data_IF_494772011512
#
_entry.id   IF_494772011512
#
_cell.length_a   1.000
_cell.length_b   1.000
_cell.length_c   1.000
_cell.angle_alpha   90.00
_cell.angle_beta   90.00
_cell.angle_gamma   90.00
#
_symmetry.space_group_name_H-M   'P 1'
#
loop_
_entity.id
_entity.type
_entity.pdbx_description
1 polymer ?
#
# COMPACT_ATOMS: atom_id res chain seq x y z
N UNK A 1 5.48 25.28 -10.56
CA UNK A 1 4.16 23.92 -11.07
C UNK A 1 4.72 23.88 -12.69
N UNK A 2 4.73 22.52 -13.17
CA UNK A 2 5.08 22.62 -14.63
C UNK A 2 3.92 22.97 -15.39
N UNK A 3 3.80 23.74 -15.97
CA UNK A 3 2.00 24.51 -16.68
C UNK A 3 1.25 24.18 -17.73
N UNK A 4 1.78 22.40 -17.99
CA UNK A 4 0.74 21.83 -19.19
C UNK A 4 1.22 20.32 -18.77
N UNK A 5 0.17 19.41 -17.83
CA UNK A 5 0.05 18.40 -18.05
C UNK A 5 -1.16 18.07 -19.19
N UNK A 6 -1.10 17.36 -20.09
CA UNK A 6 -1.89 17.05 -20.92
C UNK A 6 -3.39 16.52 -20.78
N UNK A 7 -4.20 17.17 -20.90
CA UNK A 7 -5.69 16.75 -20.70
C UNK A 7 -6.25 15.00 -20.96
N UNK A 8 -5.19 14.60 -21.74
CA UNK A 8 -4.81 12.97 -21.84
C UNK A 8 -3.89 12.16 -21.63
N UNK A 9 -4.13 11.25 -20.81
CA UNK A 9 -3.17 10.44 -20.39
C UNK A 9 -3.06 8.92 -20.58
N UNK A 10 -1.99 8.66 -20.94
CA UNK A 10 -1.50 7.34 -21.62
C UNK A 10 -1.17 6.32 -20.22
N UNK A 11 -2.04 5.26 -19.85
CA UNK A 11 -1.50 4.72 -18.79
C UNK A 11 -0.59 3.61 -18.84
N UNK A 12 0.60 2.96 -18.20
CA UNK A 12 0.72 1.84 -17.97
C UNK A 12 0.63 1.02 -16.71
N UNK A 13 -1.17 -0.02 -16.75
CA UNK A 13 -1.50 -0.20 -15.20
C UNK A 13 -0.80 -1.45 -14.66
N UNK A 14 0.12 -1.59 -13.97
CA UNK A 14 0.95 -3.05 -13.20
C UNK A 14 -0.68 -3.20 -12.10
N UNK A 15 -0.82 -4.63 -12.09
CA UNK A 15 -1.34 -5.35 -11.51
C UNK A 15 -3.23 -4.80 -12.38
N UNK A 16 -3.09 -5.48 -13.60
CA UNK A 16 -4.43 -4.90 -13.83
C UNK A 16 -5.64 -6.13 -13.26
N UNK A 17 -4.79 -7.15 -13.25
CA UNK A 17 -6.42 -8.10 -13.20
C UNK A 17 -6.62 -8.38 -11.65
N UNK A 18 -5.82 -7.69 -10.26
CA UNK A 18 -6.24 -7.24 -10.01
C UNK A 18 -7.25 -6.33 -9.26
N UNK A 19 -7.56 -6.39 -7.77
CA UNK A 19 -8.57 -5.39 -7.31
C UNK A 19 -8.88 -4.40 -7.82
N UNK A 20 -7.53 -3.45 -7.32
CA UNK A 20 -7.15 -1.66 -8.10
C UNK A 20 -7.39 -1.36 -9.29
N UNK A 21 -6.95 -2.70 -9.45
CA UNK A 21 -6.41 -2.29 -11.59
C UNK A 21 -7.63 -2.29 -11.99
N UNK A 22 -8.79 -3.45 -11.52
CA UNK A 22 -10.02 -3.66 -12.70
C UNK A 22 -10.44 -2.21 -12.22
N UNK A 23 -10.76 -1.93 -11.36
CA UNK A 23 -11.33 -0.35 -10.97
C UNK A 23 -10.70 0.57 -11.43
N UNK A 24 -9.55 0.85 -11.93
CA UNK A 24 -9.05 1.44 -12.56
C UNK A 24 -9.18 1.19 -14.37
N UNK A 25 -9.26 0.42 -14.96
CA UNK A 25 -9.55 -0.45 -15.68
C UNK A 25 -11.30 0.56 -15.98
N UNK A 26 -12.25 0.15 -15.34
CA UNK A 26 -13.43 0.97 -15.01
C UNK A 26 -13.63 1.96 -15.44
N UNK A 27 -12.18 2.94 -14.74
CA UNK A 27 -12.55 4.75 -14.66
C UNK A 27 -12.10 4.67 -16.13
N UNK A 28 -11.15 4.00 -16.75
CA UNK A 28 -10.77 4.40 -18.24
C UNK A 28 -11.49 4.06 -19.03
N UNK A 29 -12.74 3.31 -19.00
CA UNK A 29 -13.71 2.74 -19.76
C UNK A 29 -14.88 3.65 -19.16
N UNK A 30 -15.00 4.60 -18.73
CA UNK A 30 -15.88 5.73 -18.07
C UNK A 30 -15.76 7.06 -18.45
N UNK A 31 -14.02 7.21 -18.36
CA UNK A 31 -13.68 8.53 -18.92
C UNK A 31 -12.68 8.43 -20.60
N UNK A 32 -13.26 7.56 -21.32
CA UNK A 32 -12.10 7.79 -22.23
C UNK A 32 -11.42 8.95 -22.91
N UNK A 33 -12.15 9.97 -23.10
CA UNK A 33 -11.69 11.41 -23.23
C UNK A 33 -10.45 11.74 -22.75
N UNK A 34 -10.38 10.77 -21.19
CA UNK A 34 -9.12 11.44 -20.38
C UNK A 34 -8.29 10.31 -19.77
N UNK A 35 -8.50 8.92 -20.87
CA UNK A 35 -7.46 8.09 -20.50
C UNK A 35 -7.36 7.05 -21.17
N UNK A 36 -6.57 6.59 -21.48
CA UNK A 36 -6.50 4.99 -22.49
C UNK A 36 -5.54 4.17 -21.49
N UNK A 37 -5.20 2.76 -21.61
CA UNK A 37 -4.66 1.94 -21.41
C UNK A 37 -3.50 2.02 -22.39
N UNK A 38 -2.11 2.04 -22.32
CA UNK A 38 -1.19 1.80 -23.25
C UNK A 38 -0.36 0.70 -23.26
N UNK A 39 -0.52 0.01 -21.61
CA UNK A 39 -0.10 -1.49 -21.11
C UNK A 39 -0.85 -1.58 -20.07
N UNK A 40 -0.63 -3.03 -19.96
CA UNK A 40 -1.30 -3.51 -18.82
C UNK A 40 -0.55 -4.61 -18.25
N UNK A 41 0.04 -4.87 -16.68
CA UNK A 41 1.01 -6.24 -16.65
C UNK A 41 -0.30 -6.90 -15.83
N UNK A 42 -0.96 -8.42 -16.03
CA UNK A 42 -0.93 -9.13 -15.12
C UNK A 42 -0.81 -10.55 -14.03
N UNK A 43 -0.75 -10.65 -13.29
CA UNK A 43 -0.30 -11.42 -12.44
C UNK A 43 0.24 -12.73 -13.32
N UNK A 44 -0.64 -14.27 -12.94
CA UNK A 44 -0.88 -15.10 -13.45
C UNK A 44 -2.57 -15.36 -13.92
N UNK A 45 -3.02 -14.72 -14.24
CA UNK A 45 -4.56 -15.50 -14.35
C UNK A 45 -4.71 -14.39 -16.05
N UNK A 46 -4.32 -15.39 -16.86
CA UNK A 46 -3.91 -14.77 -18.78
C UNK A 46 -5.43 -14.43 -18.98
N UNK A 47 -6.25 -15.32 -18.35
CA UNK A 47 -8.03 -15.01 -19.08
C UNK A 47 -8.43 -13.56 -18.88
N UNK A 48 -7.83 -13.36 -17.61
CA UNK A 48 -8.77 -11.82 -17.46
C UNK A 48 -7.91 -11.18 -18.22
N UNK A 49 -6.77 -11.22 -18.18
CA UNK A 49 -5.63 -9.75 -18.80
C UNK A 49 -6.27 -9.84 -20.97
N UNK A 50 -6.21 -10.90 -20.82
CA UNK A 50 -6.83 -10.98 -22.46
C UNK A 50 -8.03 -10.78 -22.73
N UNK A 51 -8.88 -10.90 -21.41
CA UNK A 51 -10.03 -10.07 -21.84
C UNK A 51 -10.09 -8.54 -21.49
N UNK A 52 -9.36 -7.98 -20.86
CA UNK A 52 -8.32 -6.92 -20.58
C UNK A 52 -7.90 -6.47 -22.19
N UNK A 53 -7.32 -6.72 -22.89
CA UNK A 53 -6.80 -6.67 -24.02
C UNK A 53 -7.53 -6.60 -25.05
N UNK A 54 -9.03 -7.33 -25.04
CA UNK A 54 -9.96 -7.13 -25.93
C UNK A 54 -10.69 -6.17 -26.16
N UNK A 55 -11.22 -5.25 -24.92
CA UNK A 55 -11.94 -4.11 -24.47
C UNK A 55 -10.61 -3.18 -25.08
N UNK A 56 -9.74 -3.10 -25.29
CA UNK A 56 -8.95 -2.33 -24.91
C UNK A 56 -7.91 -1.92 -26.39
N UNK A 57 -8.12 -2.29 -27.78
CA UNK A 57 -7.48 -2.49 -29.44
C UNK A 57 -6.27 -1.51 -29.21
N UNK A 58 -5.00 -2.58 -29.22
CA UNK A 58 -3.78 -1.74 -29.19
C UNK A 58 -2.67 -1.47 -27.98
N UNK A 59 -3.60 -2.00 -26.95
CA UNK A 59 -2.77 -2.49 -25.97
C UNK A 59 -1.64 -3.53 -25.64
N UNK A 60 -0.45 -3.09 -25.10
CA UNK A 60 0.10 -4.22 -24.75
C UNK A 60 0.17 -4.78 -23.34
N UNK A 61 -0.14 -5.70 -23.61
CA UNK A 61 -0.88 -7.04 -22.54
C UNK A 61 0.81 -7.81 -22.33
N UNK A 62 0.81 -8.00 -21.07
CA UNK A 62 2.44 -8.45 -20.43
C UNK A 62 2.09 -9.50 -19.28
N UNK A 63 2.39 -11.19 -18.96
CA UNK A 63 2.25 -11.51 -18.32
C UNK A 63 3.00 -11.65 -17.18
N UNK A 64 3.18 -10.90 -15.68
CA UNK A 64 4.76 -11.75 -14.93
C UNK A 64 5.08 -13.19 -14.79
N UNK A 65 4.14 -13.87 -14.73
CA UNK A 65 4.54 -15.36 -14.43
C UNK A 65 3.72 -15.86 -15.15
N UNK A 66 4.33 -16.16 -16.56
CA UNK A 66 4.20 -17.26 -17.50
C UNK A 66 3.89 -18.62 -16.73
N UNK A 67 3.31 -19.42 -16.78
CA UNK A 67 3.55 -21.15 -16.21
C UNK A 67 4.42 -21.48 -16.94
N UNK A 68 4.89 -21.97 -15.65
CA UNK A 68 6.52 -22.75 -16.40
C UNK A 68 7.47 -22.32 -16.94
N UNK A 69 7.84 -20.85 -17.05
CA UNK A 69 8.63 -20.27 -17.68
C UNK A 69 10.10 -19.94 -16.65
N UNK A 70 11.14 -19.43 -17.34
CA UNK A 70 11.53 -18.02 -16.64
C UNK A 70 11.35 -16.74 -16.57
N UNK A 71 10.97 -16.17 -15.37
CA UNK A 71 10.58 -14.93 -14.89
C UNK A 71 11.11 -13.84 -15.33
N UNK A 72 12.90 -14.17 -15.76
CA UNK A 72 13.37 -12.85 -16.17
C UNK A 72 12.84 -12.13 -17.56
N UNK A 73 12.79 -12.87 -18.37
CA UNK A 73 12.08 -12.19 -19.44
C UNK A 73 10.59 -11.49 -19.58
N UNK A 74 10.02 -12.03 -18.99
CA UNK A 74 8.71 -11.11 -18.45
C UNK A 74 8.74 -9.82 -17.67
N UNK A 75 9.99 -9.94 -16.70
CA UNK A 75 10.33 -8.96 -15.64
C UNK A 75 11.14 -8.33 -16.39
N UNK A 76 12.05 -8.19 -17.37
CA UNK A 76 12.66 -7.07 -18.27
C UNK A 76 11.40 -6.62 -19.45
N UNK A 77 10.67 -6.82 -19.79
CA UNK A 77 9.75 -6.53 -20.55
C UNK A 77 8.61 -5.77 -19.66
N UNK A 78 8.42 -5.80 -18.18
CA UNK A 78 7.57 -4.71 -17.23
C UNK A 78 8.54 -3.88 -17.67
N UNK A 79 9.92 -3.98 -17.13
CA UNK A 79 10.83 -2.87 -16.51
C UNK A 79 10.90 -1.81 -18.39
N UNK A 80 10.86 -2.71 -19.41
CA UNK A 80 10.82 -1.87 -20.91
C UNK A 80 9.58 -0.87 -20.60
N UNK A 81 8.26 -1.87 -20.83
CA UNK A 81 6.85 -0.53 -21.15
C UNK A 81 6.84 0.32 -20.54
N UNK A 82 7.06 -0.18 -18.80
CA UNK A 82 6.55 1.03 -17.99
C UNK A 82 7.67 2.66 -18.26
N UNK A 83 8.35 2.30 -19.39
CA UNK A 83 9.86 3.05 -19.49
C UNK A 83 9.48 3.91 -21.26
N UNK A 84 8.24 3.22 -21.64
CA UNK A 84 7.65 3.73 -22.99
C UNK A 84 7.53 4.94 -22.99
N UNK A 85 7.84 5.97 -24.32
CA UNK A 85 8.06 7.11 -24.21
C UNK A 85 6.34 7.15 -24.69
N UNK A 86 5.33 6.73 -25.17
CA UNK A 86 4.41 6.56 -24.66
C UNK A 86 3.17 6.41 -23.64
N UNK A 87 4.11 6.34 -22.68
CA UNK A 87 3.20 6.09 -21.33
C UNK A 87 3.67 7.71 -20.19
N UNK A 88 2.35 8.48 -19.72
CA UNK A 88 2.18 9.46 -18.91
C UNK A 88 2.21 9.32 -18.28
N UNK A 89 1.94 8.35 -17.69
CA UNK A 89 1.63 7.63 -15.97
C UNK A 89 1.70 6.23 -15.44
N UNK A 90 2.42 5.82 -14.82
CA UNK A 90 2.37 4.66 -14.24
C UNK A 90 1.58 3.89 -13.30
N UNK A 91 0.41 3.48 -13.58
CA UNK A 91 -0.15 2.94 -12.10
C UNK A 91 0.49 1.78 -11.21
N UNK A 92 0.51 1.32 -10.18
CA UNK A 92 1.00 0.38 -9.29
C UNK A 92 0.14 0.11 -8.52
N UNK A 93 -0.09 -0.90 -9.01
CA UNK A 93 -1.57 -1.54 -8.45
C UNK A 93 -0.70 -3.07 -8.30
N UNK A 94 0.22 -3.30 -8.09
CA UNK A 94 0.94 -4.83 -7.70
C UNK A 94 1.48 -5.14 -6.25
N UNK A 95 1.02 -6.10 -5.67
CA UNK A 95 1.42 -6.31 -4.41
C UNK A 95 2.78 -6.49 -4.36
N UNK A 96 3.40 -6.11 -2.68
CA UNK A 96 4.33 -6.40 -2.25
C UNK A 96 5.48 -6.14 -3.50
N UNK A 97 7.04 -6.84 -3.13
CA UNK A 97 8.53 -6.46 -3.41
C UNK A 97 8.39 -6.27 -5.20
N UNK A 98 7.19 -7.09 -5.27
CA UNK A 98 7.35 -7.26 -6.70
C UNK A 98 7.13 -6.21 -8.00
N UNK A 99 6.86 -5.46 -7.24
CA UNK A 99 6.27 -3.32 -7.75
C UNK A 99 7.85 -2.78 -7.34
N UNK A 100 8.70 -3.23 -6.85
CA UNK A 100 9.75 -2.32 -6.52
C UNK A 100 10.73 -1.31 -7.95
N UNK A 101 11.18 -3.14 -8.83
CA UNK A 101 11.97 -2.97 -9.45
C UNK A 101 11.27 -2.30 -10.84
N UNK A 102 10.03 -2.23 -11.02
CA UNK A 102 9.41 -1.76 -12.04
C UNK A 102 9.46 0.13 -11.83
N UNK A 103 8.88 0.24 -10.72
CA UNK A 103 8.48 1.30 -10.31
C UNK A 103 10.37 2.43 -10.13
N UNK A 104 11.18 2.07 -9.80
CA UNK A 104 12.39 2.36 -10.30
C UNK A 104 12.84 2.38 -11.70
N UNK A 105 12.73 1.65 -12.56
CA UNK A 105 12.84 1.78 -13.53
C UNK A 105 11.74 3.02 -14.31
N UNK A 106 10.49 3.16 -14.22
CA UNK A 106 9.63 3.77 -14.42
C UNK A 106 9.68 5.62 -14.10
N UNK A 107 10.25 5.71 -13.14
CA UNK A 107 11.35 6.95 -12.30
C UNK A 107 12.23 7.09 -12.87
N UNK A 108 13.68 6.42 -13.42
CA UNK A 108 14.47 6.44 -14.16
C UNK A 108 14.11 6.95 -15.61
N UNK A 109 13.37 6.58 -15.92
CA UNK A 109 12.81 7.02 -17.30
C UNK A 109 11.51 8.77 -17.29
N UNK A 110 11.93 9.12 -15.70
CA UNK A 110 11.50 10.79 -15.95
C UNK A 110 9.65 10.24 -15.51
N UNK A 111 9.05 9.21 -15.42
CA UNK A 111 7.43 8.91 -15.42
C UNK A 111 6.98 9.33 -14.06
N UNK A 112 5.69 10.01 -14.32
CA UNK A 112 4.83 9.80 -13.01
C UNK A 112 4.73 8.48 -12.53
N UNK A 113 4.01 8.63 -11.13
CA UNK A 113 3.65 7.25 -10.52
C UNK A 113 2.20 7.62 -9.82
N UNK A 114 1.36 6.21 -10.04
CA UNK A 114 0.03 6.52 -8.91
C UNK A 114 0.28 5.27 -8.13
N UNK A 115 0.40 4.99 -7.36
CA UNK A 115 0.82 4.39 -6.19
C UNK A 115 -0.42 3.44 -5.30
N UNK A 116 -0.94 2.81 -5.42
CA UNK A 116 -1.78 2.01 -4.76
C UNK A 116 -0.74 0.97 -3.78
N UNK A 117 0.24 0.29 -4.10
CA UNK A 117 1.02 0.01 -3.21
C UNK A 117 1.90 0.16 -2.17
N UNK A 118 1.29 0.52 -1.14
CA UNK A 118 2.59 1.17 -0.12
C UNK A 118 4.05 0.76 0.29
N UNK A 119 3.47 -0.64 -0.02
CA UNK A 119 5.28 -1.42 0.14
C UNK A 119 6.50 -1.02 -0.70
N UNK A 120 6.12 -0.49 -1.90
CA UNK A 120 7.05 0.19 -2.76
C UNK A 120 7.75 1.08 -1.86
N UNK A 121 6.91 2.16 -1.06
CA UNK A 121 7.61 3.37 -0.21
C UNK A 121 7.73 2.91 1.13
N UNK A 122 7.36 1.50 1.36
CA UNK A 122 7.57 0.98 2.77
C UNK A 122 9.56 0.93 2.62
N UNK A 123 9.67 -0.46 1.48
CA UNK A 123 11.01 -0.65 1.46
C UNK A 123 11.91 0.21 0.98
N UNK A 124 11.33 1.06 0.25
CA UNK A 124 12.65 1.57 -1.02
C UNK A 124 12.46 3.43 -0.87
N UNK A 125 11.24 3.94 0.55
CA UNK A 125 11.09 5.32 0.54
C UNK A 125 12.66 6.34 -0.04
N UNK A 126 13.52 5.84 0.27
CA UNK A 126 14.95 6.99 0.30
C UNK A 126 15.11 7.02 -1.61
N UNK A 127 15.59 5.63 -1.82
CA UNK A 127 15.39 5.43 -3.20
C UNK A 127 14.72 6.27 -4.39
N UNK A 128 12.78 5.85 -3.24
CA UNK A 128 12.17 6.76 -4.37
C UNK A 128 12.06 8.27 -4.76
N UNK A 129 12.49 8.99 -3.30
CA UNK A 129 13.03 9.89 -3.01
C UNK A 129 14.00 10.77 -4.27
N UNK A 130 14.96 9.77 -4.08
CA UNK A 130 16.31 10.18 -4.61
C UNK A 130 15.88 10.20 -5.93
N UNK A 131 15.39 9.06 -6.79
CA UNK A 131 14.64 9.36 -8.02
C UNK A 131 13.55 10.36 -9.01
N UNK A 132 12.76 10.46 -7.57
CA UNK A 132 12.13 11.65 -7.42
C UNK A 132 12.75 13.00 -8.20
N UNK A 133 13.73 13.21 -7.50
CA UNK A 133 14.24 14.53 -7.62
C UNK A 133 15.00 14.57 -8.54
N UNK A 134 15.62 13.46 -8.61
CA UNK A 134 16.55 13.39 -9.62
C UNK A 134 16.35 13.91 -11.30
N UNK A 135 15.25 12.80 -11.23
CA UNK A 135 14.05 12.78 -12.57
C UNK A 135 12.94 13.94 -12.38
N UNK A 136 12.45 14.50 -11.67
CA UNK A 136 11.49 15.43 -11.32
C UNK A 136 10.20 15.01 -12.10
N UNK A 137 10.15 13.94 -11.24
CA UNK A 137 8.56 12.54 -11.61
C UNK A 137 8.30 12.76 -10.28
N UNK A 138 6.91 12.45 -10.33
CA UNK A 138 6.27 12.65 -8.90
C UNK A 138 5.22 11.43 -8.75
N UNK A 139 4.99 10.88 -7.22
CA UNK A 139 4.37 9.77 -6.96
C UNK A 139 3.11 10.49 -6.19
N UNK A 140 1.54 10.14 -6.80
CA UNK A 140 0.28 10.22 -6.52
C UNK A 140 -0.25 9.06 -5.60
N UNK A 141 -0.37 9.55 -4.51
CA UNK A 141 -1.16 8.29 -3.64
C UNK A 141 -2.38 7.98 -3.79
N UNK A 142 -2.43 6.68 -3.94
CA UNK A 142 -3.98 6.23 -4.57
C UNK A 142 -4.65 5.45 -3.12
N UNK A 143 -3.60 4.85 -2.27
CA UNK A 143 -4.16 4.41 -0.61
C UNK A 143 -5.10 5.45 -0.29
N UNK A 144 -6.17 5.25 0.37
CA UNK A 144 -7.27 5.84 0.64
C UNK A 144 -6.80 7.35 1.71
N UNK A 145 -6.27 6.77 2.38
CA UNK A 145 -5.65 7.52 3.77
C UNK A 145 -4.93 8.74 3.39
N UNK A 146 -3.76 8.10 2.60
CA UNK A 146 -2.70 9.15 2.00
C UNK A 146 -3.30 9.82 0.67
N UNK A 147 -4.25 9.37 -0.07
CA UNK A 147 -5.31 10.17 -0.95
C UNK A 147 -5.81 11.26 -0.29
N UNK A 148 -6.37 11.37 1.07
CA UNK A 148 -7.16 12.15 1.78
C UNK A 148 -6.35 12.74 2.26
N UNK A 149 -4.91 13.06 2.81
CA UNK A 149 -3.61 13.84 3.54
C UNK A 149 -3.72 14.66 1.81
N UNK A 150 -3.20 13.71 0.77
CA UNK A 150 -2.95 14.59 -0.26
C UNK A 150 -3.89 15.80 -0.74
N UNK A 151 -5.24 15.44 -0.40
CA UNK A 151 -5.92 16.34 -1.13
C UNK A 151 -6.73 17.39 0.17
N UNK A 152 -6.12 17.56 1.44
CA UNK A 152 -5.82 18.39 2.79
C UNK A 152 -4.75 19.08 2.33
N UNK A 153 -3.38 18.58 1.59
CA UNK A 153 -2.09 19.67 1.34
C UNK A 153 -1.99 20.86 0.33
N UNK A 154 -3.64 20.23 -0.53
CA UNK A 154 -3.89 21.27 -1.81
C UNK A 154 -4.32 22.47 -1.56
N UNK A 155 -2.90 23.48 -2.20
CA UNK A 155 -2.95 24.80 -1.56
C UNK A 155 -1.94 24.97 -0.42
N UNK A 156 -1.74 24.18 0.32
CA UNK A 156 -1.18 24.42 2.04
C UNK A 156 0.60 24.31 1.39
N UNK A 157 1.21 25.35 2.68
CA UNK A 157 2.45 24.94 2.74
C UNK A 157 2.85 24.00 3.80
N UNK A 158 3.82 23.22 3.56
CA UNK A 158 4.24 21.81 4.33
C UNK A 158 4.55 22.44 5.64
N UNK A 159 5.43 23.84 5.66
CA UNK A 159 5.68 24.28 7.08
C UNK A 159 4.82 24.98 7.72
N UNK A 160 3.39 24.80 7.69
CA UNK A 160 2.26 25.07 8.09
C UNK A 160 1.78 23.63 8.97
N UNK A 161 1.95 22.34 7.87
CA UNK A 161 1.66 21.01 8.59
C UNK A 161 2.06 20.96 10.25
N UNK A 162 1.33 20.94 11.03
CA UNK A 162 1.68 20.34 12.56
C UNK A 162 2.02 19.10 12.69
N UNK A 163 0.81 18.00 12.44
CA UNK A 163 0.57 16.52 12.06
C UNK A 163 0.18 16.23 10.98
N UNK A 164 -0.16 14.79 10.86
CA UNK A 164 -0.32 14.38 9.66
C UNK A 164 -1.59 13.01 10.77
N UNK A 165 -2.91 12.97 10.69
CA UNK A 165 -3.90 12.29 11.37
C UNK A 165 -4.48 10.99 10.98
N UNK A 166 -3.38 9.66 10.62
CA UNK A 166 -3.88 8.21 9.85
C UNK A 166 -5.23 8.06 10.73
N UNK A 167 -6.28 7.72 9.91
CA UNK A 167 -7.22 7.36 10.85
C UNK A 167 -7.47 5.74 10.22
N UNK A 168 -8.04 4.94 11.28
CA UNK A 168 -7.85 3.32 11.16
C UNK A 168 -9.33 2.93 11.39
N UNK A 169 -9.42 2.28 10.76
CA UNK A 169 -10.96 1.25 11.31
C UNK A 169 -11.00 0.07 12.45
N UNK A 170 -9.72 -0.05 12.90
CA UNK A 170 -9.48 -1.19 13.61
C UNK A 170 -9.89 -1.97 13.39
N UNK A 171 -10.43 -2.52 12.59
CA UNK A 171 -10.18 -4.09 11.91
C UNK A 171 -11.59 -5.12 12.93
N UNK A 172 -11.70 -6.10 11.80
CA UNK A 172 -12.68 -7.06 13.24
C UNK A 172 -12.66 -7.00 14.39
N UNK A 173 -11.14 -7.12 15.02
CA UNK A 173 -11.07 -7.15 16.98
C UNK A 173 -11.05 -6.09 17.27
N UNK A 174 -11.34 -4.71 17.01
CA UNK A 174 -11.91 -3.69 17.60
C UNK A 174 -12.56 -3.70 19.01
N UNK A 175 -13.64 -4.66 19.08
CA UNK A 175 -13.97 -4.56 20.21
C UNK A 175 -13.93 -5.99 20.72
N UNK A 176 -13.29 -6.99 20.68
CA UNK A 176 -13.17 -7.98 21.03
C UNK A 176 -12.26 -8.36 22.61
N UNK A 177 -12.40 -9.02 23.24
CA UNK A 177 -11.30 -9.14 24.36
C UNK A 177 -9.68 -9.44 24.12
N UNK A 178 -8.98 -8.82 24.57
CA UNK A 178 -7.32 -9.20 24.63
C UNK A 178 -7.19 -10.85 24.49
N UNK A 179 -7.76 -11.18 25.36
CA UNK A 179 -7.38 -12.84 26.29
C UNK A 179 -7.78 -13.94 25.21
N UNK A 180 -9.00 -13.85 24.16
CA UNK A 180 -10.09 -13.92 23.07
C UNK A 180 -9.01 -13.83 21.76
N UNK A 181 -7.80 -13.40 21.66
CA UNK A 181 -7.39 -12.94 20.54
C UNK A 181 -6.45 -14.42 20.03
N UNK A 182 -6.11 -14.92 21.65
CA UNK A 182 -5.81 -16.47 20.89
C UNK A 182 -6.75 -17.63 20.52
N UNK A 183 -7.51 -17.19 20.37
CA UNK A 183 -8.35 -18.19 19.83
C UNK A 183 -8.89 -17.85 18.50
N UNK A 184 -8.66 -16.90 17.90
CA UNK A 184 -9.19 -16.38 16.72
C UNK A 184 -8.81 -17.30 15.51
N UNK A 185 -9.47 -17.41 14.71
CA UNK A 185 -9.43 -18.19 13.59
C UNK A 185 -9.20 -17.50 12.29
N UNK A 186 -8.62 -18.22 11.16
CA UNK A 186 -8.17 -17.18 9.95
C UNK A 186 -10.03 -17.14 9.49
N UNK A 187 -10.86 -17.49 9.24
CA UNK A 187 -12.03 -17.05 8.86
C UNK A 187 -12.50 -16.02 9.60
N UNK A 188 -12.29 -16.14 10.93
CA UNK A 188 -12.37 -14.29 11.57
C UNK A 188 -11.62 -13.23 11.07
N UNK A 189 -10.64 -13.46 11.21
CA UNK A 189 -9.44 -13.05 10.49
C UNK A 189 -9.49 -12.18 9.21
N UNK A 190 -10.34 -12.76 8.54
CA UNK A 190 -10.77 -12.53 6.88
C UNK A 190 -12.37 -11.94 6.88
N UNK A 191 -12.68 -11.31 8.02
CA UNK A 191 -14.31 -11.12 7.77
C UNK A 191 -13.77 -9.27 8.40
N UNK A 192 -13.72 -9.03 7.08
CA UNK A 192 -13.63 -7.43 7.83
C UNK A 192 -14.95 -6.62 7.86
N UNK A 193 -14.90 -5.82 8.75
CA UNK A 193 -16.22 -5.08 8.73
C UNK A 193 -17.05 -3.84 7.70
N UNK A 194 -16.33 -3.67 6.82
CA UNK A 194 -16.08 -2.65 5.95
C UNK A 194 -15.90 -2.81 4.45
N UNK A 195 -14.39 -3.27 4.44
CA UNK A 195 -13.63 -3.35 2.82
C UNK A 195 -13.88 -4.93 3.07
N UNK A 196 -14.23 -5.04 1.37
CA UNK A 196 -13.84 -6.44 0.57
C UNK A 196 -12.33 -6.43 0.01
N UNK A 197 -11.39 -7.01 1.13
CA UNK A 197 -10.32 -6.73 0.19
C UNK A 197 -9.39 -8.42 0.30
N UNK A 198 -8.41 -8.16 -0.80
CA UNK A 198 -7.42 -9.63 -0.13
C UNK A 198 -7.25 -10.21 0.94
N UNK A 199 -6.68 -11.51 1.31
CA UNK A 199 -6.08 -11.92 2.39
C UNK A 199 -5.23 -11.07 3.63
N UNK A 200 -4.10 -10.78 2.48
CA UNK A 200 -2.77 -10.27 2.95
C UNK A 200 -3.51 -9.03 3.89
N UNK A 201 -4.04 -8.47 2.99
CA UNK A 201 -4.46 -6.81 3.32
C UNK A 201 -5.62 -6.82 5.08
N UNK A 202 -6.67 -8.25 4.24
CA UNK A 202 -7.65 -8.34 5.72
C UNK A 202 -6.70 -8.77 6.88
N UNK A 203 -5.71 -9.39 6.92
CA UNK A 203 -4.99 -9.99 8.28
C UNK A 203 -4.42 -8.52 8.81
N UNK A 204 -3.61 -7.79 7.77
CA UNK A 204 -2.84 -6.59 8.30
C UNK A 204 -3.54 -5.78 8.79
N UNK A 205 -4.90 -5.64 8.77
CA UNK A 205 -5.72 -4.72 9.20
C UNK A 205 -6.29 -5.60 10.63
N UNK A 206 -6.53 -6.40 10.72
CA UNK A 206 -6.71 -7.20 11.54
C UNK A 206 -5.57 -6.95 12.91
N UNK A 207 -4.30 -7.45 12.47
CA UNK A 207 -3.35 -6.57 13.17
C UNK A 207 -2.56 -5.28 13.49
N UNK A 208 -3.45 -4.38 12.64
CA UNK A 208 -3.05 -3.27 12.83
C UNK A 208 -1.48 -2.69 11.87
N UNK A 209 -1.21 -3.87 11.13
CA UNK A 209 0.18 -3.74 10.55
C UNK A 209 0.31 -2.89 9.09
N UNK A 210 -1.36 -2.93 8.85
CA UNK A 210 -1.73 -1.97 7.65
C UNK A 210 -1.50 -0.70 7.70
N UNK A 211 -1.80 -0.33 9.21
CA UNK A 211 -1.79 1.06 9.18
C UNK A 211 -0.10 1.39 10.20
N UNK A 212 0.34 0.43 10.40
CA UNK A 212 1.74 0.34 10.52
C UNK A 212 2.44 1.16 9.50
N UNK A 213 2.81 -0.02 8.11
CA UNK A 213 3.26 0.21 7.00
C UNK A 213 2.82 1.55 6.67
N UNK A 214 1.54 2.12 6.41
CA UNK A 214 0.90 3.99 5.91
C UNK A 214 1.85 4.87 6.78
N UNK A 215 2.19 4.57 8.52
CA UNK A 215 2.67 5.95 8.97
C UNK A 215 4.02 5.47 8.30
N UNK A 216 5.13 4.54 7.71
CA UNK A 216 6.48 4.78 7.18
C UNK A 216 5.86 5.23 5.57
N UNK A 217 4.68 4.79 5.06
CA UNK A 217 4.23 5.27 3.22
C UNK A 217 4.16 7.27 3.89
N UNK A 218 3.18 7.53 4.74
CA UNK A 218 3.00 9.13 4.54
C UNK A 218 4.45 9.60 5.43
N UNK A 219 4.89 9.11 5.82
CA UNK A 219 6.48 9.80 6.27
C UNK A 219 7.35 10.18 4.92
N UNK A 220 7.41 9.22 3.89
CA UNK A 220 7.61 9.26 2.66
C UNK A 220 6.86 9.90 1.67
N UNK A 221 5.93 9.60 1.71
CA UNK A 221 5.05 11.06 0.80
C UNK A 221 4.74 12.04 1.24
N UNK A 222 5.17 12.79 2.15
CA UNK A 222 4.87 13.83 2.70
C UNK A 222 5.99 14.35 3.47
N UNK A 223 6.40 13.87 3.43
CA UNK A 223 8.08 14.36 4.17
C UNK A 223 8.25 15.15 5.83
N UNK A 224 7.18 14.63 6.08
CA UNK A 224 6.57 14.72 7.79
C UNK A 224 7.17 13.28 8.61
N UNK A 225 8.17 14.50 9.63
CA UNK A 225 8.44 13.25 10.86
C UNK A 225 7.84 11.99 11.46
N UNK A 226 8.17 10.80 11.82
CA UNK A 226 7.62 9.80 12.44
C UNK A 226 6.69 10.20 13.95
N UNK A 227 7.26 11.15 14.45
CA UNK A 227 6.53 11.33 15.66
C UNK A 227 5.31 12.54 15.89
N UNK A 228 5.38 12.99 14.41
CA UNK A 228 4.38 13.89 13.59
C UNK A 228 3.38 13.13 13.25
N UNK A 229 2.79 11.89 12.85
CA UNK A 229 1.80 11.37 12.26
C UNK A 229 1.65 10.23 12.69
N UNK A 230 -0.07 10.70 13.57
CA UNK A 230 -0.85 10.55 14.85
C UNK A 230 -1.69 8.89 14.11
N UNK A 231 -2.56 7.64 14.91
CA UNK A 231 -3.06 6.96 14.24
C UNK A 231 -3.77 7.09 14.96
N UNK A 232 -5.51 7.58 15.13
CA UNK A 232 -6.70 7.34 15.76
C UNK A 232 -7.79 6.47 15.16
N UNK A 233 -8.38 5.38 15.58
CA UNK A 233 -9.42 4.69 15.43
C UNK A 233 -10.56 5.52 14.77
N UNK A 234 -11.51 5.30 13.52
CA UNK A 234 -12.30 5.97 13.16
C UNK A 234 -13.40 4.32 12.55
N UNK A 235 -14.04 3.71 13.24
CA UNK A 235 -14.60 2.39 12.82
C UNK A 235 -15.80 3.11 11.73
N UNK A 236 -16.16 4.04 11.70
CA UNK A 236 -17.25 4.64 10.79
C UNK A 236 -16.45 4.84 8.96
N UNK A 237 -15.33 4.94 9.01
CA UNK A 237 -14.50 4.62 7.65
C UNK A 237 -15.07 5.71 6.90
N UNK A 238 -15.39 7.09 7.16
CA UNK A 238 -16.09 8.31 6.14
C UNK A 238 -14.57 8.91 6.39
N UNK A 239 -13.85 9.80 7.41
CA UNK A 239 -12.92 10.36 7.45
C UNK A 239 -12.15 9.18 7.10
N UNK A 240 -11.19 9.58 6.25
CA UNK A 240 -10.09 8.73 5.52
C UNK A 240 -8.70 9.19 5.75
N UNK A 241 -8.52 10.84 6.55
CA UNK A 241 -7.63 11.23 7.20
C UNK A 241 -7.54 12.50 7.33
N UNK A 242 -6.85 13.26 8.19
CA UNK A 242 -6.85 14.25 8.76
C UNK A 242 -5.17 15.27 8.54
N UNK A 243 -5.17 16.37 8.81
CA UNK A 243 -4.05 17.43 8.55
C UNK A 243 -4.35 18.32 9.59
N UNK A 244 -3.80 18.31 11.01
CA UNK A 244 -3.61 19.69 11.40
C UNK A 244 -2.58 20.48 11.32
N UNK A 245 -2.99 21.76 11.39
CA UNK A 245 -2.07 22.90 10.89
C UNK A 245 -1.19 23.53 12.12
N UNK A 246 -0.62 24.35 12.51
CA UNK A 246 -0.19 24.86 13.03
C UNK A 246 -1.03 25.96 13.87
N UNK A 247 -1.81 26.52 12.93
CA UNK A 247 -2.84 27.58 13.87
C UNK A 247 -3.63 26.55 14.90
N UNK A 248 -3.85 25.37 14.85
CA UNK A 248 -4.78 24.73 15.42
C UNK A 248 -5.89 24.28 14.37
N UNK A 249 -6.40 24.68 13.12
CA UNK A 249 -7.09 24.30 11.54
C UNK A 249 -7.08 22.91 11.72
N UNK A 250 -7.63 21.83 11.50
CA UNK A 250 -7.54 20.86 11.07
C UNK A 250 -8.11 20.40 9.83
N UNK A 251 -8.39 20.12 8.90
CA UNK A 251 -9.18 19.76 7.54
C UNK A 251 -8.76 17.69 7.59
N UNK A 252 -10.30 17.57 7.08
CA UNK A 252 -10.55 16.35 6.52
C UNK A 252 -10.79 15.85 5.26
N UNK A 253 -10.43 15.13 5.19
CA UNK A 253 -11.33 14.15 3.70
C UNK A 253 -12.16 13.89 4.20
N UNK A 254 -13.27 13.48 3.85
CA UNK A 254 -14.42 12.89 3.98
C UNK A 254 -15.30 12.36 2.36
N UNK A 255 -15.56 10.89 2.13
CA UNK A 255 -16.05 10.52 1.37
C UNK A 255 -16.93 8.88 1.84
N UNK A 256 -17.39 8.00 0.57
CA UNK A 256 -17.49 6.86 0.94
C UNK A 256 -16.72 5.77 0.94
N UNK A 257 -16.47 4.88 1.59
CA UNK A 257 -15.38 3.75 1.69
C UNK A 257 -15.53 3.38 0.02
N UNK A 258 -14.85 3.79 -0.74
CA UNK A 258 -14.94 3.65 -2.10
C UNK A 258 -13.43 3.77 -3.13
N UNK A 259 -13.00 3.17 -3.41
CA UNK A 259 -11.54 3.09 -3.70
C UNK A 259 -11.37 3.58 -5.26
N UNK A 260 -12.39 3.68 -6.25
CA UNK A 260 -13.19 4.44 -7.32
C UNK A 260 -12.54 6.20 -7.20
N UNK A 261 -12.29 6.60 -5.70
CA UNK A 261 -12.28 7.91 -5.66
C UNK A 261 -10.94 8.27 -5.60
N UNK A 262 -9.75 7.87 -4.39
CA UNK A 262 -8.83 7.82 -4.38
C UNK A 262 -7.72 7.73 -5.72
N UNK A 263 -8.40 6.50 -6.92
CA UNK A 263 -7.94 6.40 -7.68
C UNK A 263 -8.22 7.53 -8.62
N UNK A 264 -9.35 7.87 -9.09
CA UNK A 264 -9.84 8.88 -10.19
C UNK A 264 -8.58 10.11 -9.49
N UNK A 265 -8.17 10.69 -8.37
CA UNK A 265 -7.94 11.77 -8.08
C UNK A 265 -6.44 11.76 -8.30
N UNK A 266 -6.00 10.39 -8.19
CA UNK A 266 -4.02 10.30 -8.51
C UNK A 266 -4.38 10.32 -10.26
N UNK A 267 -5.22 9.81 -10.94
CA UNK A 267 -5.43 9.99 -12.48
C UNK A 267 -5.56 11.22 -12.88
N UNK A 268 -6.34 12.08 -12.67
CA UNK A 268 -7.66 13.04 -13.15
C UNK A 268 -6.29 14.37 -12.21
N UNK A 269 -5.77 14.41 -11.24
CA UNK A 269 -4.80 15.78 -10.50
C UNK A 269 -4.23 16.33 -11.65
N UNK A 270 -4.26 17.73 -11.82
CA UNK A 270 -5.45 18.45 -11.11
C UNK A 270 -6.88 18.66 -10.87
N UNK A 271 -7.35 17.82 -11.95
CA UNK A 271 -8.56 18.10 -12.14
C UNK A 271 -9.59 17.18 -10.91
N UNK A 272 -10.59 17.39 -10.67
CA UNK A 272 -11.53 16.80 -10.63
C UNK A 272 -12.11 15.85 -11.50
N UNK A 273 -12.36 14.75 -11.72
CA UNK A 273 -13.55 13.64 -12.51
C UNK A 273 -14.94 13.95 -11.40
N UNK A 274 -15.62 14.18 -12.78
CA UNK A 274 -17.39 14.09 -11.56
C UNK A 274 -17.71 12.73 -12.15
N UNK A 275 -18.91 12.67 -11.01
CA UNK A 275 -19.60 10.95 -10.96
C UNK A 275 -18.94 10.32 -10.52
N UNK A 276 -17.43 10.18 -9.94
CA UNK A 276 -16.97 9.30 -9.50
C UNK A 276 -17.48 8.32 -8.11
N UNK A 277 -18.02 9.02 -7.22
CA UNK A 277 -18.63 8.47 -5.77
C UNK A 277 -19.64 9.52 -5.64
N UNK A 278 -20.53 9.22 -4.62
CA UNK A 278 -21.47 9.96 -4.27
C UNK A 278 -20.88 10.49 -3.16
N UNK A 279 -21.20 12.25 -2.48
CA UNK A 279 -21.03 12.43 -1.16
C UNK A 279 -21.70 11.51 -0.10
N UNK A 280 -20.86 11.04 0.75
CA UNK A 280 -21.64 10.95 2.40
C UNK A 280 -23.07 11.67 2.97
N UNK A 281 -23.75 11.03 2.90
CA UNK A 281 -25.03 11.52 3.57
C UNK A 281 -24.63 11.80 5.17
N UNK A 282 -24.04 12.76 5.46
CA UNK A 282 -23.79 12.87 7.06
C UNK A 282 -24.88 12.97 8.28
N UNK A 283 -26.12 13.66 7.05
CA UNK A 283 -27.26 13.25 8.25
C UNK A 283 -28.06 11.90 8.96
N UNK A 284 -27.89 11.24 7.35
CA UNK A 284 -27.85 9.54 7.46
C UNK A 284 -26.88 8.95 8.26
N UNK A 285 -25.71 9.20 8.17
CA UNK A 285 -24.75 8.60 9.16
C UNK A 285 -24.79 9.21 10.83
N UNK A 286 -25.31 10.58 11.29
CA UNK A 286 -25.58 10.89 12.44
C UNK A 286 -24.58 11.07 13.50
N UNK A 287 -23.45 9.58 13.54
CA UNK A 287 -22.39 10.28 13.91
C UNK A 287 -20.96 9.47 13.68
N UNK A 288 -19.86 10.60 13.78
CA UNK A 288 -18.70 9.97 13.28
C UNK A 288 -18.10 9.97 14.74
N UNK A 289 -16.75 8.74 15.25
CA UNK A 289 -16.27 8.90 15.91
C UNK A 289 -14.77 8.65 16.06
N UNK A 290 -14.40 8.87 16.68
CA UNK A 290 -12.59 9.03 16.88
C UNK A 290 -12.16 8.59 18.37
N UNK A 291 -11.09 7.24 18.37
CA UNK A 291 -10.83 6.80 19.82
C UNK A 291 -9.16 6.24 19.50
N UNK A 292 -8.69 6.86 20.77
CA UNK A 292 -7.24 6.75 20.76
C UNK A 292 -6.85 5.11 20.04
N UNK A 293 -5.52 4.69 19.85
CA UNK A 293 -4.86 3.65 19.37
C UNK A 293 -4.82 2.80 20.99
N UNK A 294 -5.56 1.83 20.81
CA UNK A 294 -4.78 0.48 22.24
C UNK A 294 -3.78 -0.25 21.61
N UNK A 295 -2.39 0.66 21.86
CA UNK A 295 -1.17 -0.01 22.08
C UNK A 295 -0.60 -1.58 22.75
N UNK A 296 -1.28 -2.41 23.54
CA UNK A 296 -1.44 -3.40 23.64
C UNK A 296 -2.55 -4.32 23.16
N UNK A 297 -3.18 -3.79 22.34
CA UNK A 297 -4.10 -4.19 21.26
C UNK A 297 -3.33 -4.62 20.41
N UNK A 298 -2.84 -3.72 19.93
CA UNK A 298 -2.14 -3.00 18.40
C UNK A 298 -0.35 -2.87 18.61
N UNK A 299 0.44 -4.09 18.86
CA UNK A 299 1.60 -3.43 18.75
C UNK A 299 2.32 -3.30 17.50
N UNK A 300 1.71 -3.98 16.67
CA UNK A 300 2.04 -4.02 15.01
C UNK A 300 2.24 -2.11 14.46
N UNK A 301 1.51 -1.35 14.98
CA UNK A 301 1.59 -0.32 15.01
C UNK A 301 3.11 0.41 15.36
N UNK A 302 3.29 0.44 16.54
CA UNK A 302 4.32 0.85 17.26
C UNK A 302 5.76 0.09 16.68
N UNK A 303 5.86 -1.13 16.76
CA UNK A 303 6.71 -2.27 15.84
C UNK A 303 7.00 -0.96 14.23
N UNK A 304 6.23 -1.02 13.72
CA UNK A 304 6.54 -0.41 12.15
C UNK A 304 7.01 1.31 12.24
N UNK A 305 6.49 1.65 13.84
CA UNK A 305 7.22 2.96 13.70
C UNK A 305 8.61 2.99 14.22
N UNK A 306 8.86 2.06 14.69
CA UNK A 306 10.72 1.56 15.33
C UNK A 306 10.91 1.21 13.99
N UNK A 307 11.01 0.57 13.33
CA UNK A 307 11.33 0.17 12.16
C UNK A 307 11.39 1.58 10.91
N UNK A 308 10.68 1.88 11.23
CA UNK A 308 11.10 3.38 9.92
C UNK A 308 11.73 4.02 10.78
N UNK A 309 11.62 4.66 12.22
CA UNK A 309 12.53 5.48 12.59
C UNK A 309 13.92 4.90 12.87
N UNK A 310 14.61 3.39 12.55
CA UNK A 310 15.49 2.83 12.64
C UNK A 310 15.95 3.44 11.30
N UNK A 311 15.20 3.11 10.25
CA UNK A 311 15.67 3.56 8.67
C UNK A 311 16.67 2.00 8.24
N UNK A 312 17.60 2.53 6.98
CA UNK A 312 17.93 1.49 6.16
C UNK A 312 17.46 0.44 5.79
N UNK A 313 17.37 -0.71 5.78
CA UNK A 313 16.92 -1.85 5.67
C UNK A 313 15.89 -2.23 6.51
N UNK A 314 16.01 -1.46 7.54
CA UNK A 314 14.80 -2.31 8.52
C UNK A 314 13.12 -2.28 8.10
N UNK A 315 12.37 -1.06 7.43
CA UNK A 315 11.11 -1.20 6.84
C UNK A 315 10.69 -2.53 6.14
N UNK A 316 12.56 -2.83 5.60
CA UNK A 316 12.12 -3.63 4.11
C UNK A 316 11.87 -5.13 5.05
N UNK A 317 12.84 -5.34 6.28
CA UNK A 317 13.06 -6.32 7.03
C UNK A 317 11.15 -6.48 7.63
N UNK A 318 10.54 -5.60 8.24
CA UNK A 318 9.17 -5.55 8.84
C UNK A 318 8.37 -6.05 7.92
N UNK A 319 8.62 -5.12 6.26
CA UNK A 319 7.35 -5.73 5.39
C UNK A 319 7.37 -7.28 5.33
N UNK A 320 8.89 -7.79 4.58
CA UNK A 320 9.03 -9.09 4.27
C UNK A 320 8.77 -9.98 4.93
N UNK A 321 9.22 -9.64 6.51
CA UNK A 321 8.81 -10.84 7.71
C UNK A 321 7.25 -10.68 8.30
N UNK A 322 6.60 -9.63 8.15
CA UNK A 322 5.02 -9.22 8.30
C UNK A 322 4.65 -10.10 6.93
N UNK A 323 5.08 -9.81 5.55
CA UNK A 323 4.25 -10.68 4.78
C UNK A 323 4.23 -12.89 5.01
N UNK A 324 5.58 -12.74 5.22
CA UNK A 324 5.90 -14.42 5.66
C UNK A 324 4.98 -14.52 6.92
N UNK A 325 5.21 -13.89 7.89
CA UNK A 325 4.04 -14.31 9.11
C UNK A 325 2.60 -14.44 8.59
N UNK A 326 2.18 -13.13 7.97
CA UNK A 326 0.60 -13.66 7.67
C UNK A 326 0.53 -14.86 6.43
N UNK A 327 1.00 -15.16 5.82
CA UNK A 327 1.33 -16.70 5.23
C UNK A 327 1.13 -17.80 5.73
N UNK A 328 2.45 -17.74 6.69
CA UNK A 328 2.29 -18.88 7.75
C UNK A 328 0.91 -19.09 8.75
N UNK A 329 0.52 -17.76 8.94
CA UNK A 329 -0.76 -17.55 9.83
C UNK A 329 -2.17 -18.84 8.91
N UNK A 330 -2.05 -17.52 7.83
CA UNK A 330 -2.91 -18.10 6.78
C UNK A 330 -2.60 -19.65 5.99
N UNK A 331 -1.34 -20.11 5.99
CA UNK A 331 -1.66 -21.66 5.99
C UNK A 331 -1.63 -22.52 7.42
N UNK A 332 -2.45 -22.22 8.41
CA UNK A 332 -2.42 -22.70 9.71
C UNK A 332 -1.18 -23.17 10.72
N UNK A 333 -0.39 -22.59 10.58
CA UNK A 333 0.89 -23.11 10.59
C UNK A 333 1.43 -22.05 12.17
N UNK A 334 0.63 -20.80 12.69
CA UNK A 334 0.97 -20.22 13.86
C UNK A 334 -0.67 -19.63 13.59
N UNK A 335 -0.57 -19.00 15.45
CA UNK A 335 -2.13 -18.32 15.90
C UNK A 335 -1.77 -16.81 15.03
N UNK A 336 -3.33 -16.22 15.30
CA UNK A 336 -3.13 -14.96 15.15
C UNK A 336 -1.85 -13.65 15.72
N UNK A 337 -2.29 -14.20 17.41
CA UNK A 337 -1.01 -13.65 18.08
C UNK A 337 0.49 -13.53 17.94
N UNK A 338 0.74 -14.42 17.48
CA UNK A 338 1.69 -14.68 17.41
C UNK A 338 2.72 -14.41 15.97
N UNK A 339 1.57 -13.29 14.69
CA UNK A 339 2.49 -12.98 14.07
C UNK A 339 2.92 -11.72 14.50
N UNK A 340 2.59 -10.59 15.03
CA UNK A 340 3.39 -9.75 15.22
C UNK A 340 4.70 -10.06 16.14
N UNK A 341 4.66 -11.05 17.05
CA UNK A 341 5.98 -11.78 17.88
C UNK A 341 6.77 -11.77 16.52
N UNK A 342 6.52 -12.80 15.47
CA UNK A 342 7.23 -13.29 14.34
C UNK A 342 7.99 -12.23 13.73
N UNK A 343 7.47 -11.23 13.39
CA UNK A 343 8.03 -10.26 12.81
C UNK A 343 9.09 -9.28 13.58
N UNK A 344 8.59 -9.28 14.96
CA UNK A 344 10.21 -8.48 15.75
C UNK A 344 10.93 -9.42 16.01
N UNK A 345 10.78 -10.84 16.29
CA UNK A 345 12.11 -11.67 16.53
C UNK A 345 12.72 -11.42 15.02
N UNK A 346 12.57 -10.84 13.83
CA UNK A 346 13.26 -11.30 12.33
C UNK A 346 13.62 -9.74 12.30
N UNK A 347 13.08 -8.53 12.82
CA UNK A 347 13.58 -7.16 12.97
C UNK A 347 14.95 -7.17 13.77
N UNK A 348 15.13 -8.37 15.29
CA UNK A 348 16.12 -8.38 15.78
C UNK A 348 16.95 -9.19 15.52
N UNK A 349 16.58 -10.18 14.61
CA UNK A 349 17.73 -11.04 13.98
C UNK A 349 18.98 -10.63 12.99
N UNK A 350 17.73 -9.48 12.26
CA UNK A 350 18.63 -9.17 11.26
C UNK A 350 19.39 -7.98 11.27
N UNK A 351 20.60 -7.98 10.39
CA UNK A 351 21.36 -6.51 10.51
C UNK A 351 20.56 -6.03 9.44
N UNK A 352 21.30 -4.42 10.09
CA UNK A 352 20.25 -3.26 9.05
C UNK A 352 21.64 -2.81 8.01
N UNK A 353 21.01 -2.22 6.91
CA UNK A 353 22.31 -2.10 6.11
C UNK A 353 21.65 -0.67 5.96
N UNK A 354 22.66 0.49 5.80
CA UNK A 354 22.08 1.91 5.63
C UNK A 354 22.26 2.19 3.87
N UNK A 355 22.80 1.25 3.67
CA UNK A 355 23.20 1.58 2.35
C UNK A 355 22.12 0.93 0.94
N UNK A 356 21.53 1.55 0.86
CA UNK A 356 20.49 1.01 -0.09
C UNK A 356 20.48 0.73 -1.63
N UNK A 357 20.10 0.14 -1.82
CA UNK A 357 19.88 -0.93 -3.60
C UNK A 357 18.85 -1.88 -3.64
N UNK A 358 18.52 -2.19 -5.03
CA UNK A 358 17.36 -2.43 -5.09
C UNK A 358 18.15 -3.90 -4.54
N UNK A 359 19.11 -4.83 -4.65
CA UNK A 359 19.85 -5.92 -4.40
C UNK A 359 19.85 -5.61 -2.62
N UNK A 360 20.41 -4.68 -2.11
CA UNK A 360 20.27 -5.32 -0.50
C UNK A 360 18.74 -5.16 0.31
N UNK A 361 18.05 -4.49 -0.84
CA UNK A 361 16.33 -4.21 -0.13
C UNK A 361 15.92 -5.85 -0.42
N UNK A 362 16.05 -6.43 -1.80
CA UNK A 362 15.57 -7.89 -1.75
C UNK A 362 16.31 -8.81 -1.10
N UNK A 363 17.93 -8.78 -1.12
CA UNK A 363 18.75 -9.62 0.11
C UNK A 363 17.86 -9.80 1.64
N UNK A 364 17.44 -8.53 2.30
CA UNK A 364 17.26 -8.23 2.77
C UNK A 364 15.80 -8.84 2.93
N UNK A 365 14.67 -8.36 2.36
CA UNK A 365 13.42 -9.24 1.56
C UNK A 365 13.54 -10.99 2.04
N UNK A 366 14.60 -11.32 1.55
CA UNK A 366 14.76 -12.80 1.24
C UNK A 366 15.44 -13.50 2.70
N UNK A 367 16.20 -12.36 3.11
CA UNK A 367 16.35 -12.91 4.59
C UNK A 367 15.36 -12.96 5.71
N UNK A 368 14.63 -12.04 5.55
CA UNK A 368 13.33 -11.67 7.22
C UNK A 368 12.58 -13.14 6.43
N UNK A 369 11.84 -12.94 5.31
CA UNK A 369 11.10 -14.55 5.11
C UNK A 369 12.06 -15.80 5.33
N UNK A 370 12.82 -16.18 5.74
CA UNK A 370 13.54 -17.46 5.83
C UNK A 370 13.84 -17.37 7.59
N UNK A 371 14.15 -16.32 8.11
CA UNK A 371 14.27 -15.69 9.45
C UNK A 371 12.67 -16.24 10.04
N UNK A 372 11.68 -15.91 9.66
CA UNK A 372 10.16 -16.39 9.85
C UNK A 372 9.90 -18.04 9.83
N UNK A 373 9.89 -18.10 8.57
CA UNK A 373 9.96 -19.62 8.49
C UNK A 373 10.65 -20.78 9.23
N UNK A 374 11.95 -20.50 9.86
CA UNK A 374 12.32 -20.66 10.47
C UNK A 374 12.31 -21.26 12.13
N UNK A 375 12.14 -19.89 12.37
CA UNK A 375 10.70 -19.88 13.92
C UNK A 375 10.03 -20.40 13.82
N UNK A 376 8.99 -20.74 12.69
CA UNK A 376 7.85 -21.34 12.59
C UNK A 376 8.34 -23.23 12.87
N UNK A 377 9.30 -23.67 12.45
CA UNK A 377 9.79 -24.86 12.14
C UNK A 377 10.10 -25.17 13.13
N UNK A 378 10.58 -24.04 14.38
CA UNK A 378 11.42 -24.38 15.07
C UNK A 378 10.95 -24.63 16.85
N UNK A 379 9.35 -23.36 16.53
CA UNK A 379 8.40 -23.62 17.70
C UNK A 379 7.59 -24.83 17.55
N UNK A 380 7.39 -25.12 16.57
CA UNK A 380 6.82 -26.65 16.14
C UNK A 380 7.32 -28.09 16.56
N UNK A 381 8.79 -28.05 16.26
CA UNK A 381 9.37 -28.98 16.89
C UNK A 381 8.94 -29.27 18.11
N UNK A 382 9.24 -27.96 18.97
CA UNK A 382 9.38 -27.77 20.60
C UNK A 382 7.70 -28.02 20.83
N UNK A 383 7.03 -28.11 20.35
CA UNK A 383 5.41 -28.48 20.75
C UNK A 383 5.25 -30.09 20.88
N UNK A 384 6.10 -30.71 19.58
CA UNK A 384 6.25 -32.08 19.63
C UNK A 384 6.86 -32.91 20.19
N UNK A 385 7.81 -32.13 20.88
CA UNK A 385 9.05 -32.85 21.59
C UNK A 385 8.09 -32.75 23.26
N UNK A 386 7.28 -31.71 23.39
CA UNK A 386 6.60 -31.46 24.65
C UNK A 386 5.11 -32.30 24.94
N UNK A 387 4.29 -33.12 23.53
CA UNK A 387 3.05 -33.73 23.95
C UNK A 387 3.45 -35.10 23.86
#
# INVERSE_FOLDING_TARGET
MRSHRPSFRRLALLGATGSIGRQVCDLVEQHPERFALHAVVGGHDAGALDAIAQRHPGVHALLAAPAGGDPGPAARAINEVVCDPDVDLVVVAVAGSAALAPTLAALDAGKDIALATKEVLVLAGPLIRERMREHGSQVFPIDSEHSAIWQCLWGEKKEAVRRLILTGSGGPFLRRSLVSLDAVTITEALTHPRWKMGPKITVDSATMMNKGLEIIEAHFLFDIGYPSIEVVIHPESVVHSMVEFVDGSVKAQLAEPDMHLPIAIALGFPDRIDGISPAPDLAALGRLSFEPLDHARYPAVSLARAAGERGGTAPAVLNAANEAAVGVFLDGQCRFVDIVPLVEQALEASPVVDELSLDTLLAADRQARALVRAAVSSGRRRSELLA
#
